data_IF_748338860486
#
_entry.id   IF_748338860486
#
_cell.length_a   1.000
_cell.length_b   1.000
_cell.length_c   1.000
_cell.angle_alpha   90.00
_cell.angle_beta   90.00
_cell.angle_gamma   90.00
#
_symmetry.space_group_name_H-M   'P 1'
#
loop_
_entity.id
_entity.type
_entity.pdbx_description
1 polymer ?
#
# COMPACT_ATOMS: atom_id res chain seq x y z
N UNK A 1 38.33 -2.22 -36.40
CA UNK A 1 38.60 -2.94 -35.52
C UNK A 1 37.52 -3.35 -35.10
N UNK A 2 37.00 -4.68 -35.17
CA UNK A 2 35.50 -5.93 -35.18
C UNK A 2 35.73 -5.76 -33.93
N UNK A 3 34.25 -5.34 -33.10
CA UNK A 3 34.43 -6.05 -31.97
C UNK A 3 33.55 -7.50 -32.21
N UNK A 4 34.47 -8.26 -31.23
CA UNK A 4 33.93 -9.66 -31.44
C UNK A 4 32.36 -10.12 -30.87
N UNK A 5 31.53 -10.83 -31.79
CA UNK A 5 30.22 -11.26 -31.58
C UNK A 5 29.60 -11.12 -30.25
N UNK A 6 30.59 -12.27 -29.67
CA UNK A 6 30.59 -12.85 -28.27
C UNK A 6 29.87 -11.33 -27.47
N UNK A 7 30.76 -10.85 -27.27
CA UNK A 7 30.23 -9.11 -26.85
C UNK A 7 29.06 -8.46 -26.74
N UNK A 8 28.55 -9.16 -27.77
CA UNK A 8 27.06 -8.56 -28.66
C UNK A 8 25.83 -9.01 -27.91
N UNK A 9 26.02 -10.31 -27.65
CA UNK A 9 25.35 -11.37 -27.22
C UNK A 9 25.04 -11.01 -25.67
N UNK A 10 25.91 -10.92 -25.02
CA UNK A 10 26.24 -10.84 -23.78
C UNK A 10 25.33 -9.68 -22.97
N UNK A 11 25.49 -8.57 -23.90
CA UNK A 11 25.21 -7.14 -23.78
C UNK A 11 24.17 -7.19 -23.73
N UNK A 12 23.04 -7.66 -25.03
CA UNK A 12 21.91 -7.79 -25.39
C UNK A 12 20.86 -8.44 -23.86
N UNK A 13 21.33 -10.20 -23.84
CA UNK A 13 20.84 -10.60 -23.29
C UNK A 13 20.88 -9.81 -21.81
N UNK A 14 21.66 -9.95 -21.00
CA UNK A 14 21.58 -8.54 -19.91
C UNK A 14 20.39 -7.34 -19.76
N UNK A 15 20.46 -6.67 -20.89
CA UNK A 15 19.94 -5.68 -21.19
C UNK A 15 17.98 -6.75 -20.70
N UNK A 16 17.63 -7.47 -21.86
CA UNK A 16 16.60 -7.88 -21.64
C UNK A 16 16.35 -8.53 -20.52
N UNK A 17 16.84 -9.12 -20.20
CA UNK A 17 16.48 -9.73 -18.37
C UNK A 17 16.26 -8.57 -17.97
N UNK A 18 17.25 -7.52 -17.35
CA UNK A 18 16.97 -6.15 -16.43
C UNK A 18 15.27 -5.92 -16.87
N UNK A 19 15.39 -5.27 -18.24
CA UNK A 19 13.84 -4.78 -19.01
C UNK A 19 12.67 -6.27 -18.50
N UNK A 20 12.71 -7.34 -18.80
CA UNK A 20 12.18 -7.99 -18.32
C UNK A 20 11.50 -8.09 -16.53
N UNK A 21 12.89 -8.19 -15.81
CA UNK A 21 12.66 -8.20 -14.47
C UNK A 21 11.67 -7.08 -13.90
N UNK A 22 11.97 -5.51 -14.64
CA UNK A 22 11.37 -4.41 -14.29
C UNK A 22 10.18 -4.56 -14.77
N UNK A 23 9.76 -4.62 -15.84
CA UNK A 23 8.06 -5.30 -16.55
C UNK A 23 7.07 -6.19 -15.67
N UNK A 24 8.33 -7.15 -14.73
CA UNK A 24 7.70 -8.39 -14.28
C UNK A 24 7.14 -7.61 -12.71
N UNK A 25 8.61 -6.63 -12.09
CA UNK A 25 8.43 -5.99 -11.23
C UNK A 25 7.51 -5.07 -11.23
N UNK A 26 6.66 -4.25 -12.57
CA UNK A 26 5.79 -3.33 -12.61
C UNK A 26 4.62 -4.00 -12.83
N UNK A 27 4.62 -4.88 -13.36
CA UNK A 27 3.09 -6.01 -13.27
C UNK A 27 2.75 -6.67 -12.26
N UNK A 28 3.57 -7.25 -11.05
CA UNK A 28 3.52 -7.50 -10.03
C UNK A 28 3.24 -6.78 -8.75
N UNK A 29 3.60 -5.44 -9.41
CA UNK A 29 3.26 -4.26 -8.44
C UNK A 29 1.66 -3.92 -8.55
N UNK A 30 1.26 -3.81 -10.07
CA UNK A 30 -0.03 -4.22 -10.54
C UNK A 30 -0.71 -5.07 -10.26
N UNK A 31 -0.28 -5.91 -9.54
CA UNK A 31 -1.76 -7.31 -8.99
C UNK A 31 -2.26 -6.31 -7.58
N UNK A 32 -2.44 -5.28 -7.62
CA UNK A 32 -3.65 -4.72 -7.10
C UNK A 32 -4.69 -4.73 -7.36
N UNK A 33 -5.94 -5.92 -6.55
CA UNK A 33 -7.00 -6.59 -6.66
C UNK A 33 -7.84 -5.27 -6.93
N UNK A 34 -7.81 -4.72 -7.86
CA UNK A 34 -9.72 -3.79 -8.11
C UNK A 34 -10.50 -4.33 -8.17
N UNK A 35 -10.97 -5.36 -8.05
CA UNK A 35 -11.98 -6.42 -8.15
C UNK A 35 -12.58 -6.46 -6.97
N UNK A 36 -12.15 -6.17 -5.69
CA UNK A 36 -12.70 -6.47 -4.46
C UNK A 36 -14.10 -5.20 -4.53
N UNK A 37 -15.09 -5.79 -5.07
CA UNK A 37 -16.15 -5.04 -4.98
C UNK A 37 -16.89 -4.84 -3.10
N UNK A 38 -16.63 -3.79 -2.78
CA UNK A 38 -17.86 -3.24 -1.84
C UNK A 38 -18.14 -4.27 -1.02
N UNK A 39 -17.58 -5.23 0.03
CA UNK A 39 -17.94 -6.20 0.75
C UNK A 39 -17.72 -5.39 2.29
N UNK A 40 -18.58 -4.64 3.09
CA UNK A 40 -18.27 -3.81 3.95
C UNK A 40 -17.59 -4.68 5.22
N UNK A 41 -17.26 -5.97 5.39
CA UNK A 41 -16.86 -7.05 6.24
C UNK A 41 -16.42 -8.04 5.44
N UNK A 42 -14.89 -7.56 5.25
CA UNK A 42 -14.34 -8.90 4.40
C UNK A 42 -13.01 -8.83 5.47
N UNK A 43 -13.02 -9.03 6.41
CA UNK A 43 -11.89 -9.75 7.34
C UNK A 43 -10.83 -10.34 6.04
N UNK A 44 -9.71 -9.85 5.89
CA UNK A 44 -8.34 -10.70 5.08
C UNK A 44 -8.12 -11.50 6.18
N UNK A 45 -8.00 -12.74 6.01
CA UNK A 45 -6.78 -13.59 6.63
C UNK A 45 -5.60 -12.90 6.91
N UNK A 46 -5.06 -12.59 8.13
CA UNK A 46 -4.24 -12.04 8.39
C UNK A 46 -4.45 -10.84 9.03
N UNK A 47 -5.49 -9.73 8.67
CA UNK A 47 -5.84 -8.24 9.37
C UNK A 47 -5.96 -8.47 10.91
N UNK A 48 -6.16 -7.25 11.28
CA UNK A 48 -6.89 -7.74 12.74
C UNK A 48 -7.97 -7.06 12.39
N UNK A 49 -8.53 -7.39 14.07
CA UNK A 49 -9.89 -7.10 14.37
C UNK A 49 -10.25 -6.07 14.61
N UNK A 50 -10.99 -5.29 13.80
CA UNK A 50 -10.62 -3.19 14.13
C UNK A 50 -12.75 -3.33 13.96
N UNK A 51 -13.39 -2.54 14.41
CA UNK A 51 -14.00 -1.80 14.32
C UNK A 51 -14.47 -1.70 12.95
N UNK A 52 -15.90 -1.26 12.53
CA UNK A 52 -16.42 -1.15 11.42
C UNK A 52 -15.79 0.48 10.91
N UNK A 53 -15.85 1.69 11.77
CA UNK A 53 -15.30 2.71 11.55
C UNK A 53 -13.68 2.38 11.13
N UNK A 54 -13.09 1.51 12.24
CA UNK A 54 -11.55 1.49 11.23
C UNK A 54 -11.12 0.69 10.00
N UNK A 55 -12.23 -0.27 9.51
CA UNK A 55 -12.37 -0.99 7.98
C UNK A 55 -12.33 -0.12 7.25
N UNK A 56 -13.01 0.97 7.22
CA UNK A 56 -13.64 1.88 6.37
C UNK A 56 -12.56 3.35 6.36
N UNK A 57 -11.69 3.25 7.28
CA UNK A 57 -10.58 4.18 6.96
C UNK A 57 -9.69 3.59 6.20
N UNK A 58 -9.12 2.21 6.39
CA UNK A 58 -8.17 1.57 6.38
C UNK A 58 -8.30 1.25 4.61
N UNK A 59 -9.65 0.98 4.05
CA UNK A 59 -10.11 0.79 2.89
C UNK A 59 -9.71 2.77 2.09
N UNK A 60 -9.97 3.52 2.29
CA UNK A 60 -9.56 5.08 1.95
C UNK A 60 -8.21 5.16 1.90
N UNK A 61 -7.65 4.64 2.96
CA UNK A 61 -6.23 5.18 3.07
C UNK A 61 -5.25 3.67 1.86
N UNK A 62 -5.59 2.76 1.74
CA UNK A 62 -5.66 1.74 0.66
C UNK A 62 -5.48 2.19 -0.66
N UNK A 63 -6.70 2.89 -0.76
CA UNK A 63 -6.87 3.40 -2.35
C UNK A 63 -6.38 4.76 -2.57
N UNK A 64 -5.51 5.79 -1.43
CA UNK A 64 -4.82 5.85 -1.77
C UNK A 64 -3.24 6.30 -1.88
N UNK A 65 -3.23 5.32 -0.99
CA UNK A 65 -1.63 4.49 -1.57
C UNK A 65 -1.33 3.63 -2.59
N UNK A 66 -2.56 3.06 -3.19
CA UNK A 66 -2.74 2.67 -4.46
C UNK A 66 -2.58 3.40 -5.56
N UNK A 67 -2.85 4.74 -5.64
CA UNK A 67 -2.66 5.78 -6.44
C UNK A 67 -1.23 6.42 -6.52
N UNK A 68 -0.79 6.56 -5.27
CA UNK A 68 0.81 6.66 -5.57
C UNK A 68 2.01 5.46 -5.64
N UNK A 69 2.50 5.66 -6.65
CA UNK A 69 3.52 4.25 -6.94
C UNK A 69 4.40 4.94 -6.13
N UNK A 70 5.03 5.93 -5.15
CA UNK A 70 6.16 5.74 -4.13
C UNK A 70 5.64 5.33 -2.78
N UNK A 71 4.28 5.23 -2.75
CA UNK A 71 3.85 4.91 -1.08
C UNK A 71 3.06 3.61 -1.95
N UNK A 72 2.83 2.78 -2.77
CA UNK A 72 2.08 1.65 -2.93
C UNK A 72 2.72 0.21 -2.73
N UNK A 73 3.97 0.32 -2.16
CA UNK A 73 4.57 -0.89 -1.68
C UNK A 73 4.81 -0.64 -0.02
N UNK A 74 3.79 0.29 0.71
CA UNK A 74 3.79 0.69 2.38
C UNK A 74 2.30 -0.51 2.82
N UNK A 75 2.59 -0.90 3.26
CA UNK A 75 1.71 -1.51 4.37
C UNK A 75 1.43 -1.06 5.65
N UNK A 76 -0.32 -0.96 5.26
CA UNK A 76 -0.83 -0.02 6.44
C UNK A 76 -2.22 -0.92 6.23
N UNK A 77 -2.01 -1.22 8.25
CA UNK A 77 -3.65 -1.89 8.77
C UNK A 77 -3.76 -0.57 9.94
N UNK A 78 -5.23 -0.94 9.92
CA UNK A 78 -6.02 -0.39 11.30
C UNK A 78 -6.68 -0.98 12.08
N UNK A 79 -6.82 -0.74 13.44
CA UNK A 79 -6.97 -1.66 14.52
C UNK A 79 -8.01 -0.38 15.03
N UNK A 80 -8.88 -1.31 16.06
CA UNK A 80 -9.38 -0.70 17.65
C UNK A 80 -8.38 -1.28 18.97
N UNK A 81 -8.32 -0.15 19.20
CA UNK A 81 -7.41 0.25 20.69
C UNK A 81 -8.21 0.01 21.92
N UNK A 82 -8.22 -1.17 22.89
CA UNK A 82 -9.38 -1.17 23.94
C UNK A 82 -9.83 -0.10 24.67
N UNK A 83 -9.34 0.98 24.31
CA UNK A 83 -9.96 2.36 24.65
C UNK A 83 -11.25 2.91 23.39
N UNK A 84 -11.10 2.45 22.59
CA UNK A 84 -11.64 2.19 20.88
C UNK A 84 -11.70 3.33 20.64
N UNK A 85 -10.46 3.80 20.53
CA UNK A 85 -9.59 4.45 19.34
C UNK A 85 -9.09 3.64 18.35
N UNK A 86 -8.58 4.22 17.63
CA UNK A 86 -7.76 3.95 16.13
C UNK A 86 -6.14 3.81 16.90
N UNK A 87 -5.23 2.02 16.05
CA UNK A 87 -4.13 1.75 16.92
C UNK A 87 -3.95 1.77 15.23
N UNK A 88 -2.52 1.94 14.57
CA UNK A 88 -1.73 2.11 13.16
C UNK A 88 -0.81 1.30 13.36
N UNK A 89 -1.17 0.55 12.18
CA UNK A 89 0.46 -0.65 12.15
C UNK A 89 0.99 0.33 10.54
N UNK A 90 2.18 0.44 10.74
CA UNK A 90 2.76 0.73 9.44
C UNK A 90 4.06 -0.61 9.01
N UNK A 91 4.04 -1.08 8.07
CA UNK A 91 4.94 -2.31 7.95
C UNK A 91 5.15 -3.16 8.85
N UNK A 92 3.87 -3.37 9.69
CA UNK A 92 4.31 -4.50 10.78
C UNK A 92 4.67 -4.00 12.28
N UNK A 93 5.08 -2.47 12.34
CA UNK A 93 5.56 -1.73 13.22
C UNK A 93 4.13 -0.59 13.85
N UNK A 94 3.89 -0.75 15.02
CA UNK A 94 2.76 -0.48 15.58
C UNK A 94 3.20 0.85 16.83
N UNK A 95 1.76 2.00 16.36
CA UNK A 95 2.06 3.43 16.51
C UNK A 95 0.46 3.39 16.82
N UNK A 96 0.59 4.18 18.59
CA UNK A 96 -0.49 4.57 19.18
C UNK A 96 -0.60 6.08 18.93
N UNK A 97 -0.01 6.75 18.11
CA UNK A 97 0.14 8.50 17.89
C UNK A 97 0.89 8.57 15.92
N UNK A 98 0.02 9.63 15.34
CA UNK A 98 0.50 9.30 14.23
C UNK A 98 1.44 10.09 14.11
N UNK A 99 1.95 10.88 14.47
CA UNK A 99 3.00 11.57 15.09
C UNK A 99 4.22 10.75 14.71
N UNK A 100 3.92 9.59 15.74
CA UNK A 100 5.07 8.58 15.43
C UNK A 100 5.33 7.66 14.50
N UNK A 101 4.94 7.96 13.45
CA UNK A 101 4.96 7.25 11.96
C UNK A 101 5.99 7.84 11.51
N UNK A 102 6.84 7.29 10.90
CA UNK A 102 8.17 7.88 10.66
C UNK A 102 8.07 8.76 9.27
N UNK A 103 7.27 8.18 8.62
CA UNK A 103 6.97 8.27 6.74
C UNK A 103 6.13 9.73 6.75
N UNK A 104 6.39 11.11 6.53
CA UNK A 104 5.08 12.06 6.96
C UNK A 104 4.29 11.68 5.71
N UNK A 105 4.76 11.42 4.89
CA UNK A 105 3.72 11.22 3.58
C UNK A 105 2.43 9.87 3.83
N UNK A 106 2.60 8.64 4.30
CA UNK A 106 1.96 7.98 5.12
C UNK A 106 1.00 8.80 6.34
N UNK A 107 1.86 9.64 7.24
CA UNK A 107 0.79 10.08 8.07
C UNK A 107 -0.35 11.40 7.36
N UNK A 108 0.57 11.84 6.26
CA UNK A 108 -0.65 12.70 5.69
C UNK A 108 -1.68 11.85 5.15
N UNK A 109 -1.63 11.01 4.46
CA UNK A 109 -2.68 9.54 4.25
C UNK A 109 -3.27 9.55 4.94
N UNK A 110 -3.27 8.96 5.92
CA UNK A 110 -3.81 8.22 7.26
C UNK A 110 -4.67 9.46 7.96
N UNK A 111 -4.30 10.62 7.73
CA UNK A 111 -4.85 11.87 8.09
C UNK A 111 -6.35 12.33 7.20
N UNK A 112 -6.05 12.19 5.48
CA UNK A 112 -6.56 12.70 4.51
C UNK A 112 -7.89 11.28 4.87
N UNK A 113 -7.53 10.30 4.88
CA UNK A 113 -8.37 9.05 5.04
C UNK A 113 -9.58 9.51 6.03
N UNK A 114 -9.05 9.56 7.27
CA UNK A 114 -9.94 10.34 8.68
C UNK A 114 -10.68 11.23 8.04
N UNK A 115 -10.33 12.34 7.84
CA UNK A 115 -11.22 13.43 7.40
C UNK A 115 -12.29 13.05 6.43
N UNK A 116 -12.05 12.50 5.11
CA UNK A 116 -12.96 12.12 4.60
C UNK A 116 -14.18 10.88 4.70
N UNK A 117 -13.21 10.25 5.85
CA UNK A 117 -14.21 9.26 6.13
C UNK A 117 -15.35 10.56 7.42
N UNK A 118 -14.82 10.89 8.26
CA UNK A 118 -16.06 11.64 8.82
C UNK A 118 -16.97 12.68 7.90
N UNK A 119 -16.52 13.89 6.80
CA UNK A 119 -17.23 13.89 5.87
C UNK A 119 -18.44 13.14 5.76
N UNK A 120 -18.12 12.30 5.45
CA UNK A 120 -18.94 10.82 4.66
C UNK A 120 -20.08 10.30 6.18
N UNK A 121 -20.11 10.56 6.96
CA UNK A 121 -20.86 10.74 8.16
C UNK A 121 -21.88 11.65 8.84
N UNK A 122 -21.39 13.18 8.17
CA UNK A 122 -22.05 13.96 8.48
C UNK A 122 -23.31 14.93 7.38
N UNK A 123 -23.21 13.76 6.39
CA UNK A 123 -24.30 14.10 5.14
C UNK A 123 -25.49 13.14 5.18
#
# INVERSE_FOLDING_TARGET
>A
MEIPQEIRVLGGATVLAVVALVVLYVLSARRVNLTRGTRLYDHDPGERVAASFAEQIEDIIRAHLGADPSLAAMDVDLGTAPDGGLEVWVDGERYTDLNLIPNERVRQVIHQAVESWERTQEG
#
